data_IF_115983128504
#
_entry.id   IF_115983128504
#
_cell.length_a   1.000
_cell.length_b   1.000
_cell.length_c   1.000
_cell.angle_alpha   90.00
_cell.angle_beta   90.00
_cell.angle_gamma   90.00
#
_symmetry.space_group_name_H-M   'P 1'
#
loop_
_entity.id
_entity.type
_entity.pdbx_description
1 polymer ?
#
# COMPACT_ATOMS: atom_id res chain seq x y z
N UNK A 1 18.14 -15.50 9.69
CA UNK A 1 17.73 -15.54 7.86
C UNK A 1 18.15 -14.69 7.28
N UNK A 2 17.76 -15.60 6.10
CA UNK A 2 18.27 -15.60 4.49
C UNK A 2 17.99 -13.82 4.88
N UNK A 3 18.53 -13.32 3.93
CA UNK A 3 18.70 -11.87 3.65
C UNK A 3 17.61 -11.75 2.23
N UNK A 4 17.11 -10.78 2.14
CA UNK A 4 16.05 -10.31 0.71
C UNK A 4 16.46 -10.47 -0.47
N UNK A 5 17.76 -10.56 -0.54
CA UNK A 5 18.74 -10.62 -1.69
C UNK A 5 19.42 -11.64 -1.81
N UNK A 6 19.43 -12.56 -0.78
CA UNK A 6 19.69 -13.91 -0.71
C UNK A 6 18.50 -14.91 -1.74
N UNK A 7 17.24 -14.51 -1.20
CA UNK A 7 16.03 -14.66 -1.62
C UNK A 7 16.01 -14.73 -3.72
N UNK A 8 15.92 -13.50 -3.70
CA UNK A 8 15.97 -13.33 -5.13
C UNK A 8 17.29 -14.03 -5.75
N UNK A 9 18.42 -13.84 -5.51
CA UNK A 9 19.42 -14.61 -5.65
C UNK A 9 18.89 -16.19 -6.16
N UNK A 10 18.46 -16.85 -5.59
CA UNK A 10 17.98 -18.29 -5.84
C UNK A 10 16.90 -17.84 -6.70
N UNK A 11 15.97 -17.06 -6.90
CA UNK A 11 14.90 -16.97 -7.79
C UNK A 11 15.63 -16.85 -9.07
N UNK A 12 16.35 -15.74 -9.18
CA UNK A 12 17.29 -15.53 -10.33
C UNK A 12 17.59 -16.75 -11.03
N UNK A 13 18.40 -17.87 -10.35
CA UNK A 13 19.23 -18.54 -10.66
C UNK A 13 17.85 -19.91 -11.47
N UNK A 14 17.35 -20.15 -10.44
CA UNK A 14 16.00 -21.08 -10.90
C UNK A 14 15.28 -20.48 -12.23
N UNK A 15 15.33 -19.41 -12.38
CA UNK A 15 14.70 -18.67 -13.56
C UNK A 15 15.87 -18.81 -14.83
N UNK A 16 17.20 -18.40 -14.33
CA UNK A 16 18.30 -18.73 -15.47
C UNK A 16 18.85 -17.32 -16.14
N UNK A 17 18.68 -16.36 -14.92
CA UNK A 17 18.42 -14.66 -14.67
C UNK A 17 20.18 -14.24 -14.00
N UNK A 18 20.81 -13.55 -14.50
CA UNK A 18 22.30 -12.97 -13.69
C UNK A 18 22.02 -12.38 -12.71
N UNK A 19 21.66 -11.16 -13.27
CA UNK A 19 20.84 -10.07 -12.41
C UNK A 19 19.29 -9.43 -12.47
N UNK A 20 19.24 -8.81 -11.68
CA UNK A 20 17.87 -8.13 -11.28
C UNK A 20 17.88 -6.77 -10.96
N UNK A 21 17.19 -5.69 -12.09
CA UNK A 21 17.29 -4.60 -12.35
C UNK A 21 15.97 -3.63 -11.27
N UNK A 22 15.95 -2.94 -10.88
CA UNK A 22 15.21 -2.12 -9.80
C UNK A 22 15.39 -0.60 -9.98
N UNK A 23 14.39 0.20 -10.30
CA UNK A 23 14.37 1.43 -10.61
C UNK A 23 12.75 2.13 -9.47
N UNK A 24 12.23 1.62 -9.20
CA UNK A 24 10.98 1.85 -8.02
C UNK A 24 12.10 2.36 -6.77
N UNK A 25 11.52 3.47 -6.04
CA UNK A 25 12.41 3.99 -5.19
C UNK A 25 12.21 3.57 -3.78
N UNK A 26 10.92 3.38 -3.98
CA UNK A 26 10.48 1.99 -2.83
C UNK A 26 11.19 0.47 -2.66
N UNK A 27 11.50 -0.01 -3.96
CA UNK A 27 12.16 -1.22 -4.18
C UNK A 27 13.54 -0.96 -3.82
N UNK A 28 14.54 0.18 -4.24
CA UNK A 28 15.59 0.58 -3.90
C UNK A 28 15.99 0.48 -2.19
N UNK A 29 15.12 1.65 -1.86
CA UNK A 29 14.82 1.52 -0.35
C UNK A 29 14.26 -0.05 0.25
N UNK A 30 13.77 -0.60 -0.08
CA UNK A 30 13.62 -1.62 0.52
C UNK A 30 14.83 -2.90 0.53
N UNK A 31 15.71 -2.81 -0.44
CA UNK A 31 16.49 -3.71 -0.74
C UNK A 31 17.72 -3.41 0.23
N UNK A 32 18.03 -2.26 -0.05
CA UNK A 32 19.40 -1.07 0.47
C UNK A 32 19.38 -0.09 1.81
N UNK A 33 18.51 0.20 2.29
CA UNK A 33 17.98 0.92 3.17
C UNK A 33 18.09 2.41 2.51
N UNK A 34 18.69 2.79 2.15
CA UNK A 34 18.75 4.00 1.27
C UNK A 34 17.30 4.27 0.53
N UNK A 35 17.01 5.35 0.61
CA UNK A 35 15.85 6.00 0.08
C UNK A 35 16.05 7.09 -0.80
N UNK A 36 16.27 6.56 -2.21
CA UNK A 36 16.44 7.71 -3.68
C UNK A 36 15.47 9.35 -3.14
N UNK A 37 16.11 10.42 -3.50
CA UNK A 37 15.34 11.54 -3.67
C UNK A 37 15.35 12.44 -5.22
N UNK A 38 16.25 11.34 -5.89
CA UNK A 38 15.86 11.75 -7.38
C UNK A 38 15.66 9.98 -8.42
N UNK A 39 17.23 9.85 -8.95
CA UNK A 39 16.64 8.60 -9.45
C UNK A 39 17.83 7.53 -8.79
N UNK A 40 17.35 6.39 -9.03
CA UNK A 40 18.88 5.12 -8.54
C UNK A 40 18.73 3.80 -9.62
N UNK A 41 19.41 3.23 -9.68
CA UNK A 41 19.46 1.78 -10.41
C UNK A 41 19.89 0.61 -9.13
N UNK A 42 19.06 -0.14 -8.38
CA UNK A 42 19.37 -1.01 -7.95
C UNK A 42 19.89 -2.53 -8.83
N UNK A 43 20.86 -3.04 -8.71
CA UNK A 43 21.16 -3.95 -9.78
C UNK A 43 21.59 -5.20 -8.51
N UNK A 44 20.70 -6.64 -8.84
CA UNK A 44 20.54 -7.27 -7.51
C UNK A 44 21.21 -8.67 -8.42
N UNK A 45 22.45 -8.70 -8.43
CA UNK A 45 23.50 -9.72 -8.42
C UNK A 45 23.82 -10.60 -7.61
N UNK A 46 25.14 -11.35 -7.28
CA UNK A 46 26.22 -11.76 -6.38
C UNK A 46 26.71 -10.86 -5.29
N UNK A 47 27.17 -9.44 -6.02
CA UNK A 47 27.34 -8.42 -5.39
C UNK A 47 26.40 -7.26 -5.64
N UNK A 48 25.26 -6.64 -5.23
CA UNK A 48 24.79 -6.12 -5.39
C UNK A 48 25.25 -5.00 -5.41
N UNK A 49 24.81 -3.78 -6.31
CA UNK A 49 25.62 -2.54 -6.66
C UNK A 49 24.13 -1.09 -6.86
N UNK A 50 24.05 -0.58 -5.93
CA UNK A 50 23.20 0.81 -6.54
C UNK A 50 24.18 1.79 -7.54
N UNK A 51 23.63 1.83 -8.22
CA UNK A 51 24.20 3.75 -9.32
C UNK A 51 23.19 4.66 -8.87
N UNK A 52 23.63 5.39 -8.20
CA UNK A 52 22.99 6.85 -7.40
C UNK A 52 23.47 8.31 -8.39
N UNK A 53 22.80 8.89 -8.41
CA UNK A 53 22.53 10.27 -8.95
C UNK A 53 23.93 10.69 -8.04
N UNK A 54 24.53 12.22 -8.74
CA UNK A 54 25.60 12.79 -8.32
C UNK A 54 24.93 13.73 -7.12
N UNK A 55 23.63 13.89 -7.04
CA UNK A 55 22.99 14.18 -5.56
C UNK A 55 23.33 13.44 -4.35
N UNK A 56 22.47 12.47 -4.74
CA UNK A 56 22.43 11.30 -3.84
C UNK A 56 23.70 10.66 -2.86
N UNK A 57 24.80 11.38 -3.81
CA UNK A 57 25.97 9.94 -3.27
C UNK A 57 26.16 10.26 -1.97
N UNK A 58 26.00 11.38 -1.04
CA UNK A 58 26.54 11.53 0.44
C UNK A 58 25.25 10.75 1.28
N UNK A 59 24.35 11.17 1.03
CA UNK A 59 23.15 9.80 1.68
C UNK A 59 23.01 8.52 1.35
N UNK A 60 23.45 8.22 -0.24
CA UNK A 60 23.65 6.80 -0.22
C UNK A 60 24.66 6.24 -0.08
N UNK A 61 25.52 6.76 0.33
CA UNK A 61 27.06 6.27 1.08
C UNK A 61 26.73 5.95 2.56
N UNK A 62 26.08 6.87 3.36
CA UNK A 62 25.75 7.28 4.78
C UNK A 62 24.75 5.70 5.06
N UNK A 63 23.85 6.02 4.02
CA UNK A 63 22.32 5.07 4.19
C UNK A 63 22.30 3.50 3.73
N UNK A 64 23.14 3.38 2.71
CA UNK A 64 23.23 2.14 1.99
C UNK A 64 23.91 0.67 2.79
N UNK A 65 22.94 -0.61 3.02
CA UNK A 65 23.65 -1.17 3.19
C UNK A 65 24.36 -2.38 2.17
N UNK A 66 24.47 -1.79 0.90
CA UNK A 66 25.28 -2.25 -0.23
C UNK A 66 26.26 -1.50 -1.04
N UNK A 67 27.22 -1.65 -2.35
CA UNK A 67 27.56 -1.06 -2.24
C UNK A 67 27.59 0.52 -3.33
N UNK A 68 27.78 0.94 -3.66
CA UNK A 68 27.23 2.70 -4.15
C UNK A 68 28.21 2.85 -4.84
N UNK A 69 27.79 3.31 -6.40
CA UNK A 69 28.46 4.17 -7.82
C UNK A 69 27.77 4.99 -8.34
N UNK A 70 28.38 6.06 -7.61
CA UNK A 70 27.84 7.59 -9.05
C UNK A 70 27.41 6.62 -10.79
N UNK A 71 26.21 7.16 -10.93
CA UNK A 71 25.24 7.04 -11.94
C UNK A 71 26.38 7.98 -13.00
N UNK A 72 26.95 7.57 -14.60
CA UNK A 72 27.42 8.22 -15.19
C UNK A 72 26.46 8.55 -16.22
N UNK A 73 26.40 7.09 -17.16
CA UNK A 73 25.29 6.75 -18.05
C UNK A 73 24.74 5.81 -18.31
N UNK A 74 23.67 5.39 -18.79
CA UNK A 74 23.53 4.25 -19.05
C UNK A 74 24.15 3.09 -19.50
N UNK A 75 25.13 3.81 -20.90
CA UNK A 75 26.67 2.87 -21.53
C UNK A 75 27.39 2.49 -20.65
N UNK A 76 27.53 3.37 -19.60
CA UNK A 76 29.02 2.89 -18.95
C UNK A 76 28.17 1.67 -17.70
N UNK A 77 27.26 1.76 -17.00
CA UNK A 77 26.30 0.87 -16.59
C UNK A 77 26.30 -0.58 -16.95
N UNK A 78 25.49 -0.34 -18.56
CA UNK A 78 25.42 -1.71 -19.20
C UNK A 78 26.96 -2.65 -19.95
N UNK A 79 28.10 -1.70 -20.50
CA UNK A 79 29.61 -2.34 -20.36
C UNK A 79 30.05 -2.68 -18.80
N UNK A 80 29.55 -2.17 -17.96
CA UNK A 80 30.00 -3.09 -16.73
C UNK A 80 29.38 -4.15 -16.54
N UNK A 81 28.11 -4.51 -16.88
CA UNK A 81 27.20 -5.46 -16.30
C UNK A 81 27.23 -6.62 -17.78
N UNK A 82 28.01 -5.71 -18.71
CA UNK A 82 28.77 -6.95 -19.86
C UNK A 82 29.92 -7.57 -19.77
N UNK A 83 31.09 -6.59 -19.05
CA UNK A 83 32.21 -6.95 -18.64
C UNK A 83 32.32 -8.46 -17.28
N UNK A 84 30.93 -7.78 -16.88
CA UNK A 84 30.66 -9.64 -15.36
C UNK A 84 29.89 -10.46 -16.39
N UNK A 85 29.42 -10.59 -17.61
CA UNK A 85 29.45 -11.56 -18.73
C UNK A 85 27.63 -11.77 -18.71
N UNK A 86 27.21 -10.52 -17.78
CA UNK A 86 25.67 -10.72 -17.93
C UNK A 86 24.90 -10.76 -18.76
N UNK A 87 24.21 -11.74 -19.46
CA UNK A 87 23.57 -11.54 -20.70
C UNK A 87 22.01 -11.41 -20.52
N UNK A 88 21.21 -12.33 -18.94
CA UNK A 88 20.08 -12.41 -18.74
C UNK A 88 19.96 -11.45 -17.77
N UNK A 89 19.17 -10.55 -17.88
CA UNK A 89 18.75 -9.50 -17.07
C UNK A 89 17.01 -9.49 -16.95
N UNK A 90 16.64 -9.99 -15.60
CA UNK A 90 15.55 -9.43 -15.03
C UNK A 90 15.18 -8.19 -14.81
N UNK A 91 13.85 -7.89 -15.02
CA UNK A 91 13.38 -6.31 -14.82
C UNK A 91 12.11 -6.18 -13.80
N UNK A 92 12.20 -5.55 -12.95
CA UNK A 92 10.94 -5.10 -11.91
C UNK A 92 9.55 -4.70 -13.36
N UNK A 93 8.42 -5.12 -12.96
CA UNK A 93 7.49 -4.66 -14.07
C UNK A 93 6.73 -3.70 -13.79
N UNK A 94 7.30 -2.45 -12.95
CA UNK A 94 7.38 -0.74 -12.94
C UNK A 94 8.42 -0.24 -13.83
N UNK A 95 9.31 -0.90 -14.55
CA UNK A 95 10.87 -0.06 -14.94
C UNK A 95 9.83 0.53 -16.06
N UNK A 96 10.79 1.74 -16.24
CA UNK A 96 9.79 2.47 -17.16
C UNK A 96 10.15 2.45 -18.61
N UNK A 97 9.33 2.08 -19.39
CA UNK A 97 9.68 2.00 -20.98
C UNK A 97 10.98 2.87 -21.57
N UNK A 98 10.86 3.69 -20.94
CA UNK A 98 12.45 4.73 -21.43
C UNK A 98 13.84 3.96 -21.40
N UNK A 99 13.86 3.51 -20.05
CA UNK A 99 15.33 2.71 -19.26
C UNK A 99 14.90 1.29 -20.40
N UNK A 100 14.04 0.81 -20.40
CA UNK A 100 13.66 -0.70 -20.84
C UNK A 100 14.40 -0.69 -22.21
N UNK A 101 14.16 0.57 -23.41
CA UNK A 101 14.56 0.69 -24.44
C UNK A 101 16.41 0.57 -24.87
N UNK A 102 16.31 1.44 -23.15
CA UNK A 102 18.28 1.38 -23.28
C UNK A 102 19.07 0.12 -22.89
N UNK A 103 18.55 -1.04 -22.54
CA UNK A 103 19.07 -2.30 -22.20
C UNK A 103 18.83 -3.21 -23.11
N UNK A 104 17.34 -3.43 -23.66
CA UNK A 104 17.05 -4.23 -24.58
C UNK A 104 17.63 -4.85 -25.82
N UNK A 105 18.47 -3.86 -26.21
CA UNK A 105 19.35 -4.30 -27.49
C UNK A 105 20.95 -5.22 -27.18
N UNK A 106 20.97 -5.15 -25.66
CA UNK A 106 21.82 -5.75 -25.10
C UNK A 106 22.08 -7.23 -24.07
N UNK A 107 21.14 -6.80 -23.99
CA UNK A 107 20.42 -8.59 -22.95
C UNK A 107 18.96 -8.73 -23.30
N UNK A 108 19.36 -10.41 -23.04
CA UNK A 108 18.25 -10.84 -23.09
C UNK A 108 16.96 -10.35 -21.54
N UNK A 109 16.14 -9.89 -21.87
CA UNK A 109 15.16 -8.97 -20.80
C UNK A 109 13.84 -9.62 -20.58
N UNK A 110 13.13 -10.46 -19.30
CA UNK A 110 12.25 -10.63 -19.06
C UNK A 110 11.46 -10.10 -17.48
N UNK A 111 10.40 -9.65 -17.34
CA UNK A 111 9.66 -8.74 -16.36
C UNK A 111 9.09 -9.92 -14.86
N UNK A 112 9.85 -9.80 -13.75
CA UNK A 112 9.69 -10.51 -12.50
C UNK A 112 9.49 -9.85 -11.53
N UNK A 113 8.59 -10.64 -11.20
CA UNK A 113 8.07 -9.83 -9.44
C UNK A 113 8.73 -10.37 -8.37
N UNK A 114 10.01 -10.50 -8.32
CA UNK A 114 10.83 -11.25 -7.38
C UNK A 114 10.81 -10.34 -5.89
N UNK A 115 10.95 -8.85 -6.35
CA UNK A 115 10.35 -7.98 -5.34
C UNK A 115 9.29 -8.14 -4.40
N UNK A 116 8.58 -7.99 -5.44
CA UNK A 116 7.27 -7.97 -4.95
C UNK A 116 6.45 -9.51 -4.04
N UNK A 117 7.39 -10.67 -4.02
CA UNK A 117 7.25 -11.68 -3.58
C UNK A 117 7.99 -11.31 -2.16
N UNK A 118 9.64 -10.46 -1.97
CA UNK A 118 9.61 -10.51 -0.59
C UNK A 118 8.83 -9.31 0.06
N UNK A 119 8.55 -8.26 -0.36
CA UNK A 119 7.50 -7.18 0.19
C UNK A 119 6.25 -7.94 0.72
N UNK A 120 5.52 -8.96 -0.07
CA UNK A 120 4.54 -9.92 0.34
C UNK A 120 4.25 -9.90 1.78
N UNK A 121 5.57 -10.59 2.15
CA UNK A 121 5.52 -11.27 3.39
C UNK A 121 6.29 -10.17 4.64
N UNK A 122 5.48 -9.92 5.42
CA UNK A 122 6.21 -8.51 6.24
C UNK A 122 6.88 -9.13 7.55
N UNK A 123 8.13 -8.88 7.65
CA UNK A 123 9.08 -9.14 9.12
C UNK A 123 8.02 -8.60 10.01
N UNK A 124 8.10 -9.31 10.88
CA UNK A 124 7.89 -8.62 12.47
C UNK A 124 8.05 -7.12 12.81
N UNK A 125 9.05 -6.69 12.37
CA UNK A 125 9.72 -5.00 12.21
C UNK A 125 9.24 -4.54 11.17
N UNK A 126 8.55 -5.08 10.61
CA UNK A 126 7.64 -4.37 9.25
C UNK A 126 6.58 -3.67 9.44
N UNK A 127 5.67 -4.92 10.12
CA UNK A 127 4.59 -4.82 10.71
C UNK A 127 4.61 -4.02 12.01
N UNK A 128 5.26 -4.39 12.81
CA UNK A 128 5.55 -3.29 14.01
C UNK A 128 5.59 -1.58 13.64
N UNK A 129 6.10 -1.02 12.45
CA UNK A 129 6.19 0.06 11.67
C UNK A 129 5.01 0.55 11.18
N UNK A 130 4.16 -0.65 10.62
CA UNK A 130 2.86 -0.60 10.15
C UNK A 130 1.77 -0.25 11.23
N UNK A 131 2.13 -0.92 12.42
CA UNK A 131 1.49 -0.70 13.70
C UNK A 131 1.66 0.39 14.18
N UNK A 132 2.56 1.27 14.07
CA UNK A 132 2.89 2.30 14.70
C UNK A 132 2.31 3.54 13.43
N UNK A 133 2.20 3.10 12.72
CA UNK A 133 1.81 4.47 11.10
C UNK A 133 0.38 4.36 11.63
N UNK A 134 -0.68 3.11 11.84
CA UNK A 134 -1.57 3.17 11.94
C UNK A 134 -2.30 3.44 13.84
N UNK A 135 -1.56 3.32 14.70
CA UNK A 135 -1.76 4.35 15.70
C UNK A 135 -1.77 5.91 15.82
N UNK A 136 -0.53 6.27 15.23
CA UNK A 136 -0.52 8.08 14.60
C UNK A 136 -1.70 8.36 13.84
N UNK A 137 -2.16 7.71 13.05
CA UNK A 137 -3.24 7.96 12.06
C UNK A 137 -4.49 7.94 12.92
N UNK A 138 -4.51 7.26 13.63
CA UNK A 138 -5.94 6.89 14.58
C UNK A 138 -6.24 7.71 15.84
N UNK A 139 -4.87 7.92 16.30
CA UNK A 139 -4.81 9.28 17.32
C UNK A 139 -5.51 10.25 16.55
N UNK A 140 -4.67 10.51 15.34
CA UNK A 140 -4.61 11.61 14.89
C UNK A 140 -6.67 12.19 14.45
N UNK A 141 -6.60 11.32 14.24
CA UNK A 141 -8.30 10.92 13.81
C UNK A 141 -9.24 11.48 15.31
N UNK A 142 -8.61 10.97 16.45
CA UNK A 142 -9.23 11.01 17.38
C UNK A 142 -9.23 12.34 18.32
N UNK A 143 -7.72 13.28 17.91
CA UNK A 143 -7.60 14.50 18.14
C UNK A 143 -8.27 15.15 17.43
N UNK A 144 -8.74 15.27 15.97
CA UNK A 144 -9.47 15.87 15.29
C UNK A 144 -10.88 16.43 15.84
N UNK A 145 -11.33 15.56 16.89
CA UNK A 145 -12.74 16.16 16.47
C UNK A 145 -13.98 16.57 15.73
N UNK A 146 -13.46 15.11 14.88
CA UNK A 146 -14.65 15.45 13.62
C UNK A 146 -16.47 16.03 14.51
N UNK A 147 -17.11 15.28 15.22
CA UNK A 147 -18.30 15.50 15.48
C UNK A 147 -18.85 17.07 15.86
N UNK A 148 -17.50 17.88 16.04
CA UNK A 148 -17.82 18.76 16.39
C UNK A 148 -17.05 19.69 15.91
N UNK A 149 -16.36 19.65 14.89
CA UNK A 149 -15.67 20.42 14.04
C UNK A 149 -16.81 20.95 12.61
N UNK A 150 -16.78 22.04 12.89
CA UNK A 150 -17.49 23.31 12.04
C UNK A 150 -16.75 24.02 10.74
N UNK A 151 -15.81 22.87 10.02
CA UNK A 151 -15.03 23.02 9.24
C UNK A 151 -15.52 22.58 7.70
N UNK A 152 -14.88 23.50 6.39
CA UNK A 152 -15.07 22.90 5.27
C UNK A 152 -14.60 21.50 4.70
N UNK A 153 -14.84 20.22 4.06
CA UNK A 153 -13.83 19.44 3.93
C UNK A 153 -12.79 19.46 3.73
N UNK A 154 -12.34 20.58 2.75
CA UNK A 154 -11.15 20.71 2.71
C UNK A 154 -9.95 21.14 4.06
N UNK A 155 -10.73 21.82 4.95
CA UNK A 155 -10.06 22.64 6.63
C UNK A 155 -9.76 21.25 7.61
N UNK A 156 -10.88 20.28 7.09
CA UNK A 156 -10.60 18.42 7.78
C UNK A 156 -9.68 17.97 7.44
N UNK A 157 -9.92 18.09 6.33
CA UNK A 157 -8.08 17.05 5.73
C UNK A 157 -7.15 17.44 6.00
N UNK A 158 -6.60 18.99 5.98
CA UNK A 158 -5.20 19.96 6.33
C UNK A 158 -5.32 19.25 7.65
N UNK A 159 -6.54 19.84 8.68
CA UNK A 159 -6.44 19.68 9.77
C UNK A 159 -5.70 18.49 10.58
N UNK A 160 -6.40 16.96 9.58
CA UNK A 160 -5.78 16.06 10.07
C UNK A 160 -4.66 14.81 9.72
N UNK A 161 -4.04 15.80 8.30
CA UNK A 161 -2.36 15.68 7.77
C UNK A 161 -2.08 16.65 8.97
N UNK A 162 -2.07 17.52 9.29
CA UNK A 162 -1.44 18.41 10.37
C UNK A 162 -0.95 17.26 11.72
N UNK A 163 -2.23 16.91 11.94
CA UNK A 163 -2.09 16.29 13.32
C UNK A 163 -1.90 15.08 13.35
N UNK A 164 -1.34 14.21 11.97
CA UNK A 164 -0.46 12.65 11.93
C UNK A 164 0.66 13.71 11.93
N UNK A 165 1.11 14.66 11.59
CA UNK A 165 2.56 14.80 11.21
C UNK A 165 3.29 15.68 12.68
N UNK A 166 2.20 15.70 13.43
CA UNK A 166 2.23 16.37 14.71
C UNK A 166 2.91 15.57 16.15
N UNK A 167 1.96 13.75 15.48
CA UNK A 167 1.95 13.04 16.31
C UNK A 167 3.35 11.89 16.07
N UNK A 168 3.92 12.30 14.48
CA UNK A 168 5.06 11.69 14.50
C UNK A 168 4.96 10.89 12.93
N UNK A 169 4.50 11.05 12.28
CA UNK A 169 3.88 10.92 10.75
C UNK A 169 5.22 11.86 10.04
N UNK A 170 5.95 11.20 9.25
CA UNK A 170 6.99 11.70 7.93
C UNK A 170 5.68 12.38 7.39
N UNK A 171 4.76 11.99 6.95
CA UNK A 171 3.58 12.80 6.07
C UNK A 171 2.48 11.48 6.12
N UNK A 172 1.21 11.93 5.21
CA UNK A 172 -0.01 11.33 4.99
C UNK A 172 0.87 10.35 3.63
N UNK A 173 -0.04 8.51 3.83
CA UNK A 173 0.00 7.65 3.10
C UNK A 173 -0.25 7.82 1.59
N UNK A 174 -1.26 8.53 1.76
CA UNK A 174 -2.01 8.63 0.80
C UNK A 174 -2.76 10.33 0.87
N UNK A 175 -3.48 10.90 -0.23
CA UNK A 175 -4.26 12.04 -0.59
C UNK A 175 -5.74 11.65 0.08
N UNK A 176 -5.10 12.44 1.92
CA UNK A 176 -6.81 12.33 3.04
C UNK A 176 -7.52 12.78 2.06
N UNK A 177 -8.93 11.46 2.02
CA UNK A 177 -10.23 12.11 1.81
C UNK A 177 -11.20 12.24 2.74
N UNK A 178 -11.49 13.62 2.75
CA UNK A 178 -12.73 13.77 3.40
C UNK A 178 -13.99 14.24 2.70
N UNK A 179 -14.85 13.21 2.81
CA UNK A 179 -16.07 13.95 1.83
C UNK A 179 -17.39 13.62 2.64
N UNK A 180 -18.62 14.04 1.88
CA UNK A 180 -19.82 14.27 2.95
C UNK A 180 -21.09 14.34 2.01
N UNK A 181 -22.21 13.95 3.06
CA UNK A 181 -23.67 13.80 1.94
C UNK A 181 -23.02 13.41 0.98
N UNK A 182 -24.26 13.92 -0.27
CA UNK A 182 -24.38 13.21 -1.88
C UNK A 182 -22.47 12.81 -2.66
N UNK A 183 -21.66 13.83 -2.18
CA UNK A 183 -20.31 13.81 -2.51
C UNK A 183 -19.60 12.67 -1.97
N UNK A 184 -20.13 11.96 -0.90
CA UNK A 184 -19.42 10.62 -0.85
C UNK A 184 -20.34 9.26 -1.09
N UNK A 185 -20.91 9.05 -2.15
CA UNK A 185 -21.21 8.03 -3.03
C UNK A 185 -20.23 8.26 -3.93
N UNK A 186 -19.27 9.07 -3.88
CA UNK A 186 -17.75 9.12 -4.82
C UNK A 186 -16.61 7.92 -3.92
N UNK A 187 -15.85 7.45 -4.28
CA UNK A 187 -15.04 6.46 -3.56
C UNK A 187 -13.32 7.02 -3.38
N UNK A 188 -13.32 7.91 -4.74
CA UNK A 188 -12.21 8.63 -4.51
C UNK A 188 -12.69 9.86 -4.31
N UNK A 189 -13.66 10.81 -3.89
CA UNK A 189 -14.02 12.53 -4.15
C UNK A 189 -12.73 12.97 -3.66
N UNK A 190 -12.38 14.30 -4.28
CA UNK A 190 -11.60 15.35 -3.16
C UNK A 190 -12.26 16.13 -2.70
N UNK A 191 -11.77 16.65 -1.45
CA UNK A 191 -11.91 17.46 -0.41
C UNK A 191 -12.46 18.82 -1.38
N UNK A 192 -13.73 19.30 -0.97
CA UNK A 192 -14.35 20.49 -1.10
C UNK A 192 -14.19 21.46 0.21
N UNK A 193 -13.97 23.31 -0.80
CA UNK A 193 -14.14 24.16 0.15
C UNK A 193 -16.00 24.51 0.88
N UNK A 194 -16.24 23.54 0.88
CA UNK A 194 -17.88 23.18 1.84
C UNK A 194 -17.92 22.82 2.83
N UNK A 195 -18.96 22.81 3.65
CA UNK A 195 -19.36 23.12 5.20
C UNK A 195 -19.67 21.03 4.80
N UNK A 196 -18.98 20.63 5.86
CA UNK A 196 -19.54 19.05 6.09
C UNK A 196 -20.91 18.49 6.27
N UNK A 197 -21.33 17.57 5.25
CA UNK A 197 -22.94 17.42 5.84
C UNK A 197 -23.07 15.95 5.76
N UNK A 198 -24.55 15.11 6.04
CA UNK A 198 -24.40 13.97 6.69
C UNK A 198 -24.84 13.03 5.36
N UNK A 199 -24.03 11.68 5.59
CA UNK A 199 -22.92 11.57 6.20
C UNK A 199 -21.85 12.04 5.99
N UNK A 200 -20.67 11.16 6.80
CA UNK A 200 -19.20 12.19 6.71
C UNK A 200 -18.26 11.17 6.53
N UNK A 201 -18.15 10.78 5.60
CA UNK A 201 -16.89 9.40 5.02
C UNK A 201 -15.66 10.29 5.22
N UNK A 202 -14.56 9.43 6.06
CA UNK A 202 -13.28 10.35 6.32
C UNK A 202 -12.35 8.76 5.65
N UNK A 203 -11.02 9.02 4.79
CA UNK A 203 -10.23 7.89 4.53
C UNK A 203 -9.01 8.42 4.48
N UNK A 204 -7.86 7.97 5.33
CA UNK A 204 -6.97 8.45 5.97
C UNK A 204 -5.60 7.54 6.36
N UNK A 205 -4.32 7.70 6.17
CA UNK A 205 -3.58 7.23 6.51
C UNK A 205 -2.43 7.95 6.79
N UNK A 206 -0.95 7.58 7.71
CA UNK A 206 -0.13 7.88 8.00
C UNK A 206 1.31 6.75 7.11
N UNK A 207 2.26 7.88 7.03
CA UNK A 207 3.51 6.83 6.97
C UNK A 207 4.67 7.23 8.15
N UNK A 208 5.01 5.61 8.30
CA UNK A 208 6.07 5.74 9.65
C UNK A 208 7.28 5.11 9.54
N UNK A 209 8.25 5.55 9.03
CA UNK A 209 9.95 5.31 8.71
C UNK A 209 9.34 4.33 7.52
N UNK A 210 8.89 5.28 6.76
CA UNK A 210 8.77 4.80 5.15
C UNK A 210 7.10 3.71 5.04
N UNK A 211 6.47 3.18 6.49
CA UNK A 211 5.65 1.93 6.31
C UNK A 211 4.01 2.89 6.13
N UNK A 212 3.35 2.48 5.25
CA UNK A 212 2.05 3.27 5.27
C UNK A 212 0.89 3.29 6.26
N UNK A 213 -0.12 3.23 6.85
CA UNK A 213 -1.21 2.81 7.37
C UNK A 213 -2.26 3.16 6.65
N UNK A 214 -3.57 2.44 7.00
CA UNK A 214 -4.44 3.37 5.89
C UNK A 214 -5.80 2.91 6.73
N UNK A 215 -6.84 3.43 6.87
CA UNK A 215 -8.04 3.36 7.76
C UNK A 215 -9.70 4.36 7.00
N UNK A 216 -10.09 3.85 6.88
CA UNK A 216 -11.79 4.58 6.61
C UNK A 216 -12.90 4.65 8.10
N UNK A 217 -13.47 5.34 7.69
CA UNK A 217 -14.33 5.64 9.09
C UNK A 217 -15.86 6.32 8.43
N UNK A 218 -17.18 5.59 8.13
CA UNK A 218 -18.16 6.39 8.12
C UNK A 218 -19.23 7.13 9.50
N UNK A 219 -19.41 8.22 9.21
CA UNK A 219 -20.20 8.60 10.79
C UNK A 219 -21.88 8.73 9.99
N UNK A 220 -22.58 8.07 10.61
CA UNK A 220 -24.18 7.86 10.02
C UNK A 220 -24.98 8.88 10.91
N UNK A 221 -26.21 9.18 10.50
CA UNK A 221 -26.64 10.05 11.34
C UNK A 221 -28.66 10.00 10.86
N UNK A 222 -28.63 8.92 9.97
CA UNK A 222 -30.24 8.69 9.51
C UNK A 222 -30.65 7.25 9.58
N UNK A 223 -31.65 6.97 10.35
CA UNK A 223 -32.06 5.67 9.94
C UNK A 223 -31.70 4.71 8.32
N UNK A 224 -31.73 5.49 7.46
CA UNK A 224 -31.29 4.86 6.11
C UNK A 224 -29.97 4.27 6.30
N UNK A 225 -28.97 5.29 6.05
CA UNK A 225 -27.62 5.38 6.57
C UNK A 225 -27.11 4.11 7.70
N UNK A 226 -28.05 4.05 8.96
CA UNK A 226 -27.19 3.27 10.00
C UNK A 226 -27.72 2.10 9.20
N UNK A 227 -28.79 1.51 8.40
CA UNK A 227 -29.40 0.26 7.42
C UNK A 227 -28.17 0.44 6.82
N UNK A 228 -27.58 0.62 5.98
CA UNK A 228 -25.98 0.78 4.78
C UNK A 228 -25.03 0.31 5.63
N UNK A 229 -24.71 1.36 6.73
CA UNK A 229 -23.75 1.01 7.85
C UNK A 229 -23.23 -0.01 7.53
N UNK A 230 -24.81 -0.71 8.55
CA UNK A 230 -24.78 -2.20 9.55
C UNK A 230 -24.48 -3.18 8.43
N UNK A 231 -24.75 -3.07 6.69
CA UNK A 231 -24.48 -4.20 6.12
C UNK A 231 -23.14 -4.24 6.15
N UNK A 232 -22.45 -2.83 5.19
CA UNK A 232 -20.64 -2.78 5.37
C UNK A 232 -20.41 -3.53 6.75
N UNK A 233 -20.76 -3.59 7.23
CA UNK A 233 -19.90 -3.70 8.73
C UNK A 233 -19.98 -4.93 9.45
N UNK A 234 -21.01 -5.59 8.82
CA UNK A 234 -21.38 -7.00 8.65
C UNK A 234 -20.43 -7.52 7.83
N UNK A 235 -20.45 -7.34 6.20
CA UNK A 235 -19.35 -7.49 5.11
C UNK A 235 -18.12 -7.58 5.82
N UNK A 236 -17.36 -6.64 6.43
CA UNK A 236 -16.44 -6.29 7.15
C UNK A 236 -16.16 -7.11 8.11
N UNK A 237 -16.52 -7.28 9.15
CA UNK A 237 -16.42 -8.17 9.85
C UNK A 237 -16.49 -9.78 9.75
N UNK A 238 -17.17 -10.09 8.66
CA UNK A 238 -17.00 -11.36 8.26
C UNK A 238 -16.23 -11.73 7.50
N UNK A 239 -15.49 -10.52 6.51
CA UNK A 239 -14.70 -10.99 5.95
C UNK A 239 -13.23 -10.94 6.35
N UNK A 240 -12.74 -10.16 8.22
CA UNK A 240 -12.07 -10.37 8.71
C UNK A 240 -11.64 -11.68 9.17
N UNK A 241 -13.14 -12.25 9.55
CA UNK A 241 -13.48 -13.15 10.72
C UNK A 241 -13.49 -14.41 9.55
N UNK A 242 -13.14 -14.31 8.59
CA UNK A 242 -13.25 -15.89 7.51
C UNK A 242 -11.70 -15.90 6.83
N UNK A 243 -10.77 -15.03 6.98
CA UNK A 243 -9.18 -14.56 6.46
C UNK A 243 -8.20 -15.82 7.40
N UNK A 244 -7.86 -16.76 6.55
CA UNK A 244 -6.75 -17.43 7.19
C UNK A 244 -5.62 -17.71 6.14
N UNK A 245 -4.35 -18.64 6.62
CA UNK A 245 -3.52 -18.70 5.62
C UNK A 245 -3.96 -20.48 4.97
N UNK A 246 -3.88 -20.32 3.61
CA UNK A 246 -4.49 -20.92 2.60
C UNK A 246 -5.48 -21.09 1.28
N UNK A 247 -6.20 -20.01 2.30
CA UNK A 247 -7.54 -19.53 1.35
C UNK A 247 -6.56 -18.76 0.10
N UNK A 248 -7.28 -18.58 -0.97
CA UNK A 248 -6.91 -17.23 -2.11
C UNK A 248 -8.18 -15.82 -1.42
N UNK A 249 -7.37 -14.89 -1.93
CA UNK A 249 -7.75 -13.57 -1.65
C UNK A 249 -8.53 -13.60 -2.46
N UNK A 250 -8.86 -13.64 -3.94
CA UNK A 250 -10.42 -13.95 -4.04
C UNK A 250 -11.72 -14.71 -3.25
N UNK A 251 -11.14 -15.74 -2.57
CA UNK A 251 -12.32 -15.93 -1.75
C UNK A 251 -12.70 -15.34 -0.54
N UNK A 252 -11.60 -14.10 -0.15
CA UNK A 252 -12.17 -13.64 0.94
C UNK A 252 -12.83 -11.74 -0.14
N UNK A 253 -12.63 -11.82 -1.08
CA UNK A 253 -13.38 -11.23 -1.62
C UNK A 253 -15.01 -11.61 -2.00
N UNK A 254 -15.03 -12.24 -2.32
CA UNK A 254 -16.44 -13.40 -2.09
C UNK A 254 -17.35 -13.16 -1.15
N UNK A 255 -16.44 -13.10 0.11
CA UNK A 255 -17.37 -13.31 1.61
C UNK A 255 -17.88 -11.82 1.57
N UNK A 256 -17.14 -10.70 1.33
CA UNK A 256 -17.78 -9.63 1.20
C UNK A 256 -18.92 -8.99 0.68
N UNK A 257 -18.94 -9.61 -0.31
CA UNK A 257 -19.44 -9.37 -1.66
C UNK A 257 -20.70 -9.91 -1.73
N UNK A 258 -20.58 -11.49 -1.65
CA UNK A 258 -21.68 -11.83 -1.33
C UNK A 258 -22.68 -11.29 0.13
N UNK A 259 -22.38 -10.72 0.99
CA UNK A 259 -23.40 -10.54 2.31
C UNK A 259 -23.88 -9.14 1.54
N UNK A 260 -23.25 -8.10 0.59
CA UNK A 260 -23.73 -7.61 0.11
C UNK A 260 -24.35 -7.42 -1.01
N UNK A 261 -24.24 -8.35 -1.81
CA UNK A 261 -25.05 -8.99 -2.56
C UNK A 261 -26.98 -9.55 -2.19
N UNK A 262 -26.62 -10.40 -0.52
CA UNK A 262 -27.60 -10.73 -0.16
C UNK A 262 -28.70 -9.79 0.17
N UNK A 263 -28.33 -8.57 0.45
CA UNK A 263 -28.91 -7.71 0.72
C UNK A 263 -29.77 -6.38 -0.24
N UNK A 264 -29.35 -6.83 -1.59
CA UNK A 264 -29.42 -5.81 -3.11
C UNK A 264 -28.69 -5.47 -3.50
N UNK A 265 -27.04 -4.75 -3.01
CA UNK A 265 -26.72 -3.84 -3.05
C UNK A 265 -25.10 -4.35 -4.10
N UNK A 266 -25.64 -5.30 -4.41
CA UNK A 266 -24.17 -5.70 -4.66
C UNK A 266 -23.78 -5.02 -6.26
N UNK A 267 -24.11 -4.61 -6.93
CA UNK A 267 -23.84 -3.58 -7.88
C UNK A 267 -22.98 -2.28 -7.39
N UNK A 268 -23.42 -1.91 -6.00
CA UNK A 268 -23.10 -0.78 -5.50
C UNK A 268 -21.77 -0.94 -4.98
N UNK A 269 -20.79 -2.28 -4.85
CA UNK A 269 -19.65 -2.20 -4.31
C UNK A 269 -19.03 -2.38 -5.53
N UNK A 270 -18.42 -0.93 -6.11
CA UNK A 270 -17.84 -1.32 -7.17
C UNK A 270 -16.20 -1.04 -7.25
N UNK A 271 -15.60 -1.77 -5.81
CA UNK A 271 -14.19 -1.79 -5.64
C UNK A 271 -14.12 -3.74 -5.17
N UNK A 272 -12.15 -3.54 -5.21
CA UNK A 272 -12.04 -4.95 -4.35
C UNK A 272 -12.18 -4.49 -2.80
N UNK A 273 -12.59 -6.07 -2.02
CA UNK A 273 -12.44 -5.42 -0.68
C UNK A 273 -11.26 -5.47 -0.16
N UNK A 274 -9.96 -5.19 -0.51
CA UNK A 274 -8.90 -4.84 -0.29
C UNK A 274 -7.54 -5.37 -0.78
N UNK A 275 -6.88 -4.59 -0.22
CA UNK A 275 -5.14 -4.23 -0.91
C UNK A 275 -4.10 -4.61 0.35
N UNK A 276 -2.95 -5.30 -0.21
CA UNK A 276 -1.51 -5.37 0.82
C UNK A 276 -1.46 -3.71 0.55
N UNK A 277 -0.22 -3.47 1.73
CA UNK A 277 0.37 -2.40 1.89
C UNK A 277 1.50 -2.32 2.59
N UNK A 278 2.48 -1.67 2.79
CA UNK A 278 3.78 -1.53 3.39
C UNK A 278 4.67 -0.58 2.75
N UNK A 279 5.89 -0.12 2.37
CA UNK A 279 6.48 0.59 1.42
C UNK A 279 5.28 1.76 0.71
N UNK A 280 4.96 0.95 -0.09
CA UNK A 280 3.76 1.77 -0.73
C UNK A 280 2.72 1.34 -0.16
N UNK A 281 1.63 2.25 -0.33
CA UNK A 281 0.16 2.02 -0.06
C UNK A 281 -0.68 1.33 -0.71
N UNK A 282 -0.74 1.07 -1.58
CA UNK A 282 -1.01 -0.22 -3.19
C UNK A 282 0.31 -1.04 -3.28
N UNK A 283 0.14 -2.65 -2.50
CA UNK A 283 0.89 -3.58 -2.76
C UNK A 283 0.30 -4.42 -3.47
N UNK A 284 1.25 -5.67 -3.58
CA UNK A 284 0.37 -7.25 -4.12
C UNK A 284 0.49 -8.12 -2.92
N UNK A 285 -0.65 -8.68 -2.45
CA UNK A 285 -2.09 -9.15 -3.13
C UNK A 285 -3.09 -8.32 -2.79
N UNK A 286 -4.42 -8.24 -3.58
CA UNK A 286 -5.32 -7.45 -3.17
C UNK A 286 -6.29 -8.94 -3.31
N UNK A 287 -7.49 -8.54 -1.66
CA UNK A 287 -8.51 -9.25 -1.72
C UNK A 287 -9.74 -8.68 -2.95
N UNK A 288 -9.44 -9.35 -4.04
CA UNK A 288 -10.47 -9.08 -5.31
C UNK A 288 -10.47 -10.43 -6.05
N UNK A 289 -11.83 -10.33 -7.10
CA UNK A 289 -12.34 -11.26 -7.58
C UNK A 289 -11.42 -11.99 -8.69
N UNK A 290 -10.53 -11.49 -8.69
CA UNK A 290 -9.04 -12.10 -9.61
C UNK A 290 -8.04 -12.61 -8.90
N UNK A 291 -7.72 -11.65 -7.71
CA UNK A 291 -6.22 -12.31 -7.30
C UNK A 291 -6.19 -13.76 -6.58
N UNK A 292 -6.00 -14.71 -7.53
CA UNK A 292 -5.88 -16.13 -6.68
C UNK A 292 -4.71 -16.25 -6.08
N UNK A 293 -4.08 -15.42 -5.48
CA UNK A 293 -3.02 -15.43 -4.21
C UNK A 293 -3.11 -16.12 -3.41
N UNK A 294 -2.53 -16.94 -2.31
CA UNK A 294 -2.47 -17.73 -1.47
C UNK A 294 -2.63 -17.09 -0.62
N UNK A 295 -3.08 -16.79 0.68
CA UNK A 295 -3.16 -15.85 1.94
C UNK A 295 -1.86 -16.63 2.48
N UNK A 296 -1.17 -16.27 3.22
CA UNK A 296 -0.02 -16.59 3.92
C UNK A 296 0.35 -15.93 5.02
N UNK A 297 1.08 -16.44 6.42
CA UNK A 297 1.70 -15.53 7.80
C UNK A 297 1.93 -14.31 7.49
N UNK A 298 2.18 -13.74 7.92
CA UNK A 298 3.11 -12.74 7.81
C UNK A 298 2.74 -11.18 6.60
N UNK A 299 1.54 -11.95 6.13
CA UNK A 299 0.89 -10.96 4.92
C UNK A 299 0.02 -9.66 5.39
N UNK A 300 0.04 -8.57 5.55
CA UNK A 300 -0.80 -7.29 5.96
C UNK A 300 -1.76 -6.71 4.70
N UNK A 301 -3.35 -6.88 4.76
CA UNK A 301 -4.16 -6.19 3.64
C UNK A 301 -5.22 -5.37 4.34
N UNK A 302 -5.82 -4.55 3.81
CA UNK A 302 -6.55 -3.71 4.22
C UNK A 302 -8.43 -4.31 4.46
N UNK A 303 -9.28 -3.96 4.88
CA UNK A 303 -10.40 -4.93 4.44
C UNK A 303 -11.28 -3.71 4.58
N UNK A 304 -11.84 -3.31 2.80
CA UNK A 304 -12.70 -1.99 3.06
C UNK A 304 -13.81 -2.16 2.11
N UNK A 305 -14.98 -3.07 2.32
CA UNK A 305 -16.30 -3.27 1.96
C UNK A 305 -16.91 -1.43 1.73
N UNK A 306 -17.39 -1.48 0.69
CA UNK A 306 -18.47 -0.13 1.03
C UNK A 306 -19.48 -0.50 -0.14
N UNK A 307 -20.35 0.63 0.19
CA UNK A 307 -21.72 0.88 -1.12
C UNK A 307 -21.91 2.31 -1.02
N UNK A 308 -22.06 2.16 -2.60
CA UNK A 308 -22.07 3.61 -2.93
C UNK A 308 -23.63 3.77 -3.71
N UNK A 309 -24.13 4.68 -3.30
CA UNK A 309 -25.71 4.96 -3.58
C UNK A 309 -25.83 5.96 -4.40
N UNK A 310 -25.52 5.97 -5.41
CA UNK A 310 -25.25 6.84 -6.73
C UNK A 310 -26.38 8.63 -6.14
N UNK A 311 -26.06 9.78 -5.97
CA UNK A 311 -26.24 10.90 -5.56
C UNK A 311 -27.10 10.89 -4.67
N UNK A 312 -26.32 10.01 -3.77
CA UNK A 312 -27.24 10.02 -2.13
C UNK A 312 -26.45 9.72 -1.31
N UNK A 313 -26.07 8.31 -1.31
CA UNK A 313 -24.11 8.34 -0.31
C UNK A 313 -24.17 7.58 -0.25
N UNK A 314 -22.08 7.14 0.12
CA UNK A 314 -21.86 6.28 0.42
C UNK A 314 -21.40 5.89 1.55
N UNK A 315 -20.41 4.95 1.97
CA UNK A 315 -20.23 4.18 3.04
C UNK A 315 -19.05 3.04 3.16
N UNK A 316 -18.50 3.39 3.61
CA UNK A 316 -17.04 2.10 3.77
C UNK A 316 -16.66 2.36 5.15
N UNK A 317 -15.92 1.09 5.63
CA UNK A 317 -15.72 0.80 6.70
C UNK A 317 -13.99 -0.05 6.47
N UNK A 318 -13.01 0.45 6.94
CA UNK A 318 -11.57 -0.63 6.72
C UNK A 318 -11.27 -0.11 8.30
N UNK A 319 -10.45 -1.52 7.80
CA UNK A 319 -9.21 -1.57 9.08
C UNK A 319 -7.98 -2.73 7.93
N UNK A 320 -6.91 -2.10 8.40
CA UNK A 320 -5.66 -2.94 8.20
C UNK A 320 -5.81 -4.25 8.93
N UNK A 321 -5.42 -5.29 8.95
CA UNK A 321 -5.21 -6.47 9.54
C UNK A 321 -3.61 -7.02 8.90
N UNK A 322 -3.30 -7.77 10.09
CA UNK A 322 -2.16 -8.26 10.42
C UNK A 322 -2.59 -10.11 10.03
N UNK A 323 -2.02 -10.75 9.25
CA UNK A 323 -2.16 -12.59 8.89
C UNK A 323 -1.06 -13.28 10.02
N UNK A 324 -1.39 -13.92 10.70
CA UNK A 324 -1.00 -15.18 11.34
C UNK A 324 -1.68 -16.36 11.26
N UNK A 325 -2.30 -17.43 12.15
CA UNK A 325 -2.49 -18.15 12.27
C UNK A 325 -4.30 -17.84 11.62
N UNK A 326 -4.64 -16.33 12.10
CA UNK A 326 -5.83 -15.72 11.44
C UNK A 326 -5.56 -14.12 11.68
N UNK A 327 -6.53 -13.92 10.68
CA UNK A 327 -6.30 -12.00 11.05
C UNK A 327 -6.34 -11.51 12.12
N UNK A 328 -5.80 -10.57 12.37
CA UNK A 328 -6.04 -9.47 13.37
C UNK A 328 -6.18 -8.47 12.79
N UNK A 329 -6.61 -7.30 13.44
CA UNK A 329 -6.86 -5.78 13.09
C UNK A 329 -5.93 -5.04 13.74
N UNK A 330 -4.87 -3.97 12.97
CA UNK A 330 -3.91 -3.44 13.44
C UNK A 330 -4.52 -2.33 13.92
N UNK A 331 -4.60 -1.63 15.25
CA UNK A 331 -5.27 -0.46 16.07
C UNK A 331 -6.43 -1.00 16.81
N UNK A 332 -7.22 -0.02 17.15
CA UNK A 332 -8.22 -0.34 18.30
C UNK A 332 -9.22 1.08 17.98
N UNK A 333 -9.30 1.49 16.61
CA UNK A 333 -10.10 2.92 17.03
C UNK A 333 -11.42 2.00 16.10
N UNK A 334 -12.55 2.07 17.06
CA UNK A 334 -14.24 1.53 16.64
C UNK A 334 -14.56 1.53 15.37
N UNK A 335 -15.42 0.86 15.08
CA UNK A 335 -16.01 0.92 13.55
C UNK A 335 -17.02 2.36 13.88
N UNK A 336 -17.93 2.24 14.75
CA UNK A 336 -18.28 3.07 14.93
C UNK A 336 -18.20 4.21 15.66
N UNK A 337 -18.20 5.41 15.43
CA UNK A 337 -17.76 6.66 16.21
C UNK A 337 -18.81 7.62 16.75
N UNK A 338 -19.02 7.65 17.56
CA UNK A 338 -20.12 8.43 18.69
C UNK A 338 -19.92 9.53 19.19
#
# INVERSE_FOLDING_TARGET
MESHIDNILKDLEKDNFQAYLLTQFTNVEYISRYKPTSFAFCIIKENPIIYASGMDMELANRDSSIEVRKYESYNVMIDELKKEGIKNLAIEPSLPFSTYVKFRDDFEIDSKTYIDKQRMIKTPSEIEKIAKATEIAQKSFLDLDILNNSGTEKEVAFDLVRLMIENGASKESFDTIVTSGAASSLPHAIPEAKKLAQPILIDWGAIYEGYCSDNTRTMVYTERQQEIWDIVAEAHDKAIKDIKPGLKCCEIDKVARDIIEDYGYGDKFIHSTGHSLGLDIHETPGFSLRDDTIIEEGMVITVEPGIYLEGEFGVRLEDTVSISKRASVIGDLPLMID
#
